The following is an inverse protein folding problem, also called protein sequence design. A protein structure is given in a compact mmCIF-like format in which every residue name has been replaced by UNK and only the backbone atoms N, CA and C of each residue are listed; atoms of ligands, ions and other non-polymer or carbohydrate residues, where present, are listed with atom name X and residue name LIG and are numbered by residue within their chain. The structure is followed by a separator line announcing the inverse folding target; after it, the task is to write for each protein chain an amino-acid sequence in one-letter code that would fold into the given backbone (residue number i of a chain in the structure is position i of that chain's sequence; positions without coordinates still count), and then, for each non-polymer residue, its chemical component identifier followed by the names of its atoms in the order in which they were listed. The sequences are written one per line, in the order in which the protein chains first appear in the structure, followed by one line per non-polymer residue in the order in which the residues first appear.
data_IF_173060526232
#
_entry.id   IF_173060526232
#
_cell.length_a   1.000
_cell.length_b   1.000
_cell.length_c   1.000
_cell.angle_alpha   90.00
_cell.angle_beta   90.00
_cell.angle_gamma   90.00
#
_symmetry.space_group_name_H-M   'P 1'
#
loop_
_entity.id
_entity.type
_entity.pdbx_description
1 polymer ?
#
# COMPACT_ATOMS: atom_id res chain seq x y z
N UNK A 1 15.42 -1.79 7.75
CA UNK A 1 13.81 -1.58 7.05
C UNK A 1 13.27 -0.78 7.73
N UNK A 2 12.73 0.48 7.36
CA UNK A 2 11.31 0.66 8.10
C UNK A 2 10.33 -0.18 8.44
N UNK A 3 9.96 0.48 9.97
CA UNK A 3 8.46 -0.82 10.38
C UNK A 3 7.32 -0.55 9.73
N UNK A 4 6.60 -1.02 9.94
CA UNK A 4 5.26 -0.73 9.38
C UNK A 4 4.44 0.49 10.14
N UNK A 5 4.41 0.21 11.00
CA UNK A 5 4.17 1.87 11.72
C UNK A 5 4.98 3.17 11.63
N UNK A 6 6.28 2.58 11.17
CA UNK A 6 6.87 3.95 10.92
C UNK A 6 6.35 4.72 9.37
N UNK A 7 6.03 3.39 8.26
CA UNK A 7 5.54 3.90 7.63
C UNK A 7 4.22 4.74 7.16
N UNK A 8 3.03 3.26 8.33
CA UNK A 8 1.88 4.21 8.53
C UNK A 8 1.98 5.60 8.76
N UNK A 9 2.81 6.29 9.65
CA UNK A 9 3.16 7.11 10.47
C UNK A 9 3.77 8.19 9.25
N UNK A 10 4.58 8.04 8.77
CA UNK A 10 5.45 8.71 7.22
C UNK A 10 4.47 9.32 6.24
N UNK A 11 3.41 8.50 5.95
CA UNK A 11 2.21 8.12 5.30
C UNK A 11 0.78 9.18 5.27
N UNK A 12 1.12 9.49 6.79
CA UNK A 12 -0.08 9.97 8.02
C UNK A 12 -1.40 9.63 7.81
N UNK A 13 -1.14 8.00 7.56
CA UNK A 13 -2.26 6.51 7.44
C UNK A 13 -2.69 6.58 9.30
N UNK A 14 -2.39 7.27 10.55
CA UNK A 14 -2.53 6.53 11.47
C UNK A 14 -3.85 6.52 11.77
N UNK A 15 -4.58 7.53 11.25
CA UNK A 15 -6.25 7.38 11.92
C UNK A 15 -7.19 6.82 11.12
N UNK A 16 -6.14 5.97 9.98
CA UNK A 16 -7.29 5.14 8.76
C UNK A 16 -7.32 3.76 9.28
N UNK A 17 -5.73 3.54 9.63
CA UNK A 17 -5.67 1.95 9.89
C UNK A 17 -6.20 1.58 10.99
N UNK A 18 -6.53 -0.20 11.08
CA UNK A 18 -6.84 -0.74 12.06
C UNK A 18 -6.09 -1.63 12.84
N UNK A 19 -5.99 -1.64 13.70
CA UNK A 19 -5.26 -2.92 14.29
C UNK A 19 -5.23 -4.03 14.54
N UNK A 20 -4.82 -5.45 14.86
CA UNK A 20 -5.10 -6.81 15.23
C UNK A 20 -5.90 -6.93 13.65
N UNK A 21 -5.91 -6.64 12.54
CA UNK A 21 -6.15 -7.82 11.19
C UNK A 21 -5.16 -8.18 10.50
N UNK A 22 -4.94 -9.17 10.47
CA UNK A 22 -4.23 -10.42 9.64
C UNK A 22 -4.89 -10.29 7.99
N UNK A 23 -4.17 -10.84 6.92
CA UNK A 23 -4.60 -10.70 5.79
C UNK A 23 -5.11 -12.31 5.81
N UNK A 24 -6.41 -13.43 5.34
CA UNK A 24 -6.79 -14.23 5.15
C UNK A 24 -6.53 -15.42 4.49
N UNK A 25 -5.59 -14.89 3.58
CA UNK A 25 -4.70 -15.61 2.66
C UNK A 25 -3.44 -15.45 2.66
N UNK A 26 -1.90 -16.68 2.63
CA UNK A 26 -0.75 -16.50 2.44
C UNK A 26 -0.48 -15.37 1.38
N UNK A 27 0.37 -14.58 1.79
CA UNK A 27 1.32 -13.37 0.82
C UNK A 27 2.40 -13.56 0.48
N UNK A 28 2.81 -13.36 -0.31
CA UNK A 28 4.40 -13.60 -1.17
C UNK A 28 5.09 -12.79 0.57
N UNK A 29 6.51 -13.90 0.08
CA UNK A 29 7.54 -13.32 0.88
C UNK A 29 7.33 -12.04 1.03
N UNK A 30 8.12 -11.46 2.18
CA UNK A 30 8.03 -9.58 2.56
C UNK A 30 6.96 -8.73 2.17
N UNK A 31 5.74 -9.12 1.93
CA UNK A 31 4.42 -8.28 1.32
C UNK A 31 3.98 -8.56 3.42
N UNK A 32 4.28 -9.25 3.59
CA UNK A 32 3.89 -9.26 5.27
C UNK A 32 3.71 -8.35 5.75
N UNK A 33 4.98 -7.20 6.21
CA UNK A 33 5.78 -6.35 6.59
C UNK A 33 4.67 -5.09 6.18
N UNK A 34 3.93 -5.11 4.73
CA UNK A 34 3.72 -4.11 4.13
C UNK A 34 2.14 -3.68 4.26
N UNK A 35 1.26 -4.88 4.83
CA UNK A 35 0.25 -5.29 4.77
C UNK A 35 -0.22 -4.36 6.28
N UNK A 36 -1.68 -3.86 5.91
CA UNK A 36 -2.20 -2.88 6.67
C UNK A 36 -3.56 -3.25 6.23
N UNK A 37 -4.67 -2.73 7.31
CA UNK A 37 -5.92 -2.83 6.70
C UNK A 37 -6.87 -1.44 6.86
N UNK A 38 -7.11 -0.92 6.25
CA UNK A 38 -8.04 0.87 6.23
C UNK A 38 -8.92 0.89 6.40
N UNK A 39 -9.52 1.48 7.13
CA UNK A 39 -11.32 1.86 7.51
C UNK A 39 -12.35 1.57 6.08
N UNK A 40 -11.38 1.83 5.31
CA UNK A 40 -12.08 2.33 3.98
C UNK A 40 -11.94 1.45 2.56
N UNK A 41 -10.86 1.02 2.30
CA UNK A 41 -10.48 0.33 1.72
C UNK A 41 -10.00 -1.51 2.44
N UNK A 42 -9.95 -1.88 3.29
CA UNK A 42 -10.08 -3.13 3.98
C UNK A 42 -8.25 -3.47 4.16
N UNK A 43 -8.41 -4.93 3.27
CA UNK A 43 -7.18 -5.45 3.41
C UNK A 43 -6.15 -4.85 1.77
N UNK A 44 -5.36 -4.33 2.74
CA UNK A 44 -4.57 -3.26 1.74
C UNK A 44 -2.71 -3.31 2.36
N UNK A 45 -2.02 -3.07 0.85
CA UNK A 45 -0.72 -2.99 0.98
C UNK A 45 -0.29 -1.15 1.39
N UNK A 46 1.06 -1.21 1.91
CA UNK A 46 1.51 -0.30 1.89
C UNK A 46 2.48 0.11 0.69
N UNK A 47 2.01 0.98 -0.65
CA UNK A 47 2.82 0.79 -1.83
C UNK A 47 2.88 2.47 -1.80
N UNK A 48 4.32 2.45 -2.21
CA UNK A 48 4.71 3.72 -3.08
C UNK A 48 4.49 3.24 -4.72
N UNK A 49 3.76 4.45 -5.36
CA UNK A 49 3.40 4.43 -6.84
C UNK A 49 3.80 4.96 -7.18
N UNK A 50 4.78 3.74 -8.33
CA UNK A 50 5.91 3.82 -8.84
C UNK A 50 5.82 5.18 -10.19
N UNK A 51 4.12 5.39 -10.79
CA UNK A 51 3.96 6.25 -12.04
C UNK A 51 4.42 7.46 -11.30
N UNK A 52 3.90 8.19 -10.20
CA UNK A 52 3.42 9.58 -8.64
C UNK A 52 4.86 9.89 -8.80
N UNK A 53 6.01 8.33 -8.35
CA UNK A 53 7.06 9.33 -7.70
C UNK A 53 8.15 9.71 -8.50
N UNK A 54 8.75 10.95 -7.92
CA UNK A 54 9.53 12.19 -8.59
C UNK A 54 11.06 11.39 -8.08
N UNK A 55 12.16 11.41 -8.79
CA UNK A 55 13.23 11.50 -8.77
C UNK A 55 13.84 12.44 -7.56
N UNK A 56 14.39 12.07 -6.51
CA UNK A 56 14.56 13.03 -5.09
C UNK A 56 13.79 13.32 -4.04
N UNK A 57 12.61 13.21 -4.62
CA UNK A 57 11.49 12.86 -3.16
C UNK A 57 11.65 12.00 -2.42
N UNK A 58 11.29 12.27 -0.80
CA UNK A 58 11.08 11.37 -0.07
C UNK A 58 9.95 10.20 -0.99
N UNK A 59 9.94 8.69 -0.77
CA UNK A 59 9.62 7.50 -1.10
C UNK A 59 7.77 7.82 -0.33
N UNK A 60 8.13 8.34 1.11
CA UNK A 60 7.20 8.41 2.04
C UNK A 60 5.89 9.10 1.82
N UNK A 61 6.22 10.16 0.37
CA UNK A 61 5.17 11.47 0.10
C UNK A 61 4.25 9.89 -1.07
N UNK A 62 4.37 9.17 -1.24
CA UNK A 62 4.33 8.35 -2.21
C UNK A 62 3.57 7.12 -1.81
N UNK A 63 3.63 7.08 -0.45
CA UNK A 63 3.01 5.78 0.03
C UNK A 63 1.63 5.97 -0.20
N UNK A 64 0.51 4.58 -0.23
CA UNK A 64 -0.59 4.35 -0.31
C UNK A 64 -1.30 3.20 0.26
N UNK A 65 -2.26 3.25 0.63
CA UNK A 65 -3.07 1.66 1.37
C UNK A 65 -3.76 1.53 -0.24
N UNK A 66 -2.77 0.08 -0.75
CA UNK A 66 -3.57 -0.31 -1.99
C UNK A 66 -4.15 -2.09 -1.55
N UNK A 67 -5.33 -1.87 -2.33
CA UNK A 67 -5.94 -3.42 -1.82
C UNK A 67 -4.71 -4.79 -2.87
N UNK A 68 -4.84 -5.66 -1.83
CA UNK A 68 -3.69 -6.83 -1.70
C UNK A 68 -3.47 -7.41 -3.61
N UNK A 69 -5.68 -7.90 -3.58
CA UNK A 69 -5.47 -8.21 -4.90
C UNK A 69 -5.08 -7.29 -6.03
N UNK A 70 -5.00 -5.68 -6.07
CA UNK A 70 -4.78 -4.99 -7.22
C UNK A 70 -3.64 -4.59 -7.13
N UNK A 71 -2.70 -5.33 -6.16
CA UNK A 71 -0.95 -4.47 -6.39
C UNK A 71 -0.62 -6.13 -6.71
N UNK A 72 -1.13 -7.57 -6.29
CA UNK A 72 -0.56 -8.79 -6.87
C UNK A 72 -1.11 -8.53 -8.38
N UNK A 73 -2.07 -8.25 -8.86
CA UNK A 73 -2.39 -8.32 -10.18
C UNK A 73 -2.15 -7.46 -11.26
N UNK A 74 -1.23 -6.18 -10.95
CA UNK A 74 -0.18 -5.53 -11.30
C UNK A 74 0.98 -5.39 -11.18
N UNK A 75 1.55 -6.15 -10.20
CA UNK A 75 2.71 -6.30 -9.71
C UNK A 75 3.45 -5.57 -8.81
N UNK A 76 4.48 -6.00 -8.41
CA UNK A 76 5.42 -5.62 -7.49
C UNK A 76 6.71 -5.57 -7.11
N UNK A 77 7.48 -4.61 -6.69
CA UNK A 77 9.00 -5.03 -6.37
C UNK A 77 9.36 -4.41 -4.79
N UNK A 78 10.28 -4.48 -4.39
CA UNK A 78 10.77 -4.17 -2.60
C UNK A 78 12.22 -3.85 -3.43
N UNK A 79 12.02 -2.47 -2.86
CA UNK A 79 13.46 -1.47 -3.71
C UNK A 79 13.33 -0.69 -2.16
N UNK A 80 14.61 -0.42 -1.95
CA UNK A 80 15.51 0.73 -0.52
C UNK A 80 14.03 0.12 0.75
N UNK A 81 13.87 -0.97 1.05
CA UNK A 81 12.76 -0.95 2.49
C UNK A 81 11.44 -0.90 1.86
N UNK A 82 11.13 -0.14 0.56
CA UNK A 82 9.56 0.07 0.43
C UNK A 82 8.71 -1.04 -0.71
N UNK A 83 8.03 -0.97 -0.85
CA UNK A 83 7.13 -1.86 -1.56
C UNK A 83 6.44 -0.98 -3.01
N UNK A 84 6.97 -1.05 -4.27
CA UNK A 84 7.30 -0.16 -5.30
C UNK A 84 5.94 -1.18 -6.16
N UNK A 85 4.97 -0.31 -7.10
CA UNK A 85 4.00 -0.77 -7.75
C UNK A 85 3.54 0.45 -8.64
N UNK A 86 3.10 -0.18 -10.15
CA UNK A 86 2.89 0.66 -11.19
C UNK A 86 1.37 0.52 -10.75
N UNK A 87 0.42 1.63 -10.53
CA UNK A 87 -0.99 1.52 -9.72
C UNK A 87 -1.81 2.60 -10.54
N UNK A 88 -2.21 2.19 -11.65
CA UNK A 88 -3.58 3.66 -11.81
C UNK A 88 -4.08 4.00 -11.18
N UNK A 89 -3.58 5.19 -10.59
CA UNK A 89 -3.80 6.47 -9.90
C UNK A 89 -4.18 7.58 -10.97
N UNK A 90 -5.24 8.84 -10.00
CA UNK A 90 -5.59 10.05 -10.66
C UNK A 90 -5.71 10.82 -9.60
N UNK A 91 -5.06 12.31 -9.35
CA UNK A 91 -4.71 12.52 -8.43
C UNK A 91 -5.91 13.36 -8.07
N UNK A 92 -6.96 13.76 -8.77
CA UNK A 92 -8.39 14.04 -7.47
C UNK A 92 -9.24 13.16 -6.97
N UNK A 93 -9.00 11.85 -7.56
CA UNK A 93 -10.03 10.55 -7.27
C UNK A 93 -9.52 9.71 -6.46
N UNK A 94 -8.33 9.73 -6.51
CA UNK A 94 -6.72 8.57 -5.93
C UNK A 94 -6.78 7.32 -6.67
N UNK A 95 -6.70 6.34 -6.05
CA UNK A 95 -6.30 4.71 -6.63
C UNK A 95 -7.58 4.29 -7.40
N UNK A 96 -7.56 3.84 -8.86
CA UNK A 96 -8.98 3.67 -9.70
C UNK A 96 -9.09 1.60 -9.37
N UNK A 97 -9.41 1.72 -8.42
CA UNK A 97 -9.82 0.82 -7.14
C UNK A 97 -11.07 0.14 -8.13
N UNK A 98 -11.16 -1.47 -8.11
CA UNK A 98 -12.31 -1.77 -8.67
C UNK A 98 -13.16 -3.01 -7.53
N UNK A 99 -14.18 -2.95 -8.19
CA UNK A 99 -14.83 -3.47 -7.17
C UNK A 99 -14.40 -4.96 -6.35
N UNK A 100 -14.32 -5.89 -7.11
CA UNK A 100 -13.34 -7.13 -7.04
C UNK A 100 -12.34 -7.12 -6.00
N UNK A 101 -11.56 -5.99 -6.36
CA UNK A 101 -10.47 -5.85 -5.55
C UNK A 101 -10.54 -5.20 -3.41
N UNK A 102 -11.83 -5.01 -3.55
CA UNK A 102 -11.78 -4.89 -2.16
C UNK A 102 -12.04 -5.97 -1.29
N UNK A 103 -12.14 -6.05 -0.23
CA UNK A 103 -11.70 -7.33 0.81
C UNK A 103 -11.57 -6.67 2.32
N UNK A 104 -12.14 -7.12 3.33
CA UNK A 104 -12.79 -7.30 4.43
C UNK A 104 -12.57 -8.03 5.26
#
# INVERSE_FOLDING_TARGET
MPDRAQLIKAAGLEGWVLSGRTYPHPLPEGMRDYYCYTRDGGHSLLVVLENEYRHGEPPERFIVPAPVKMVLRHGFHQKDGYLWSDLPYAKDIGLQVREEDIEF
#
